data_IF_518706582207
#
_entry.id   IF_518706582207
#
_cell.length_a   1.000
_cell.length_b   1.000
_cell.length_c   1.000
_cell.angle_alpha   90.00
_cell.angle_beta   90.00
_cell.angle_gamma   90.00
#
_symmetry.space_group_name_H-M   'P 1'
#
loop_
_entity.id
_entity.type
_entity.pdbx_description
1 polymer ?
#
# COMPACT_ATOMS: atom_id res chain seq x y z
N UNK A 1 -26.82 -34.34 66.64
CA UNK A 1 -27.28 -33.13 66.29
C UNK A 1 -26.39 -32.39 65.31
N UNK A 2 -24.96 -31.88 66.15
CA UNK A 2 -24.17 -30.55 65.59
C UNK A 2 -23.08 -31.27 64.42
N UNK A 3 -23.27 -32.45 64.19
CA UNK A 3 -22.29 -32.71 63.57
C UNK A 3 -22.87 -32.72 61.66
N UNK A 4 -24.15 -33.54 61.46
CA UNK A 4 -24.75 -32.91 60.48
C UNK A 4 -24.97 -31.33 60.30
N UNK A 5 -24.92 -31.06 60.96
CA UNK A 5 -25.02 -29.35 60.86
C UNK A 5 -24.08 -28.91 60.34
N UNK A 6 -22.82 -29.23 60.54
CA UNK A 6 -21.58 -29.35 60.43
C UNK A 6 -21.48 -29.55 58.79
N UNK A 7 -21.69 -30.97 58.51
CA UNK A 7 -21.47 -31.86 57.07
C UNK A 7 -22.65 -30.34 56.18
N UNK A 8 -23.80 -30.29 56.62
CA UNK A 8 -24.80 -29.70 55.47
C UNK A 8 -23.85 -28.17 55.02
N UNK A 9 -23.17 -27.15 56.08
CA UNK A 9 -22.68 -26.03 55.95
C UNK A 9 -21.16 -26.44 55.04
N UNK A 10 -20.63 -27.63 55.55
CA UNK A 10 -19.34 -27.83 54.25
C UNK A 10 -19.73 -28.15 52.85
N UNK A 11 -20.71 -29.22 52.92
CA UNK A 11 -21.25 -29.25 51.92
C UNK A 11 -21.70 -28.24 50.82
N UNK A 12 -22.36 -27.18 51.48
CA UNK A 12 -23.06 -26.29 51.18
C UNK A 12 -21.30 -25.21 50.54
N UNK A 13 -20.88 -25.03 51.22
CA UNK A 13 -19.70 -24.10 51.07
C UNK A 13 -18.57 -24.93 49.75
N UNK A 14 -18.73 -26.22 49.67
CA UNK A 14 -17.86 -26.87 48.58
C UNK A 14 -18.73 -27.05 47.47
N UNK A 15 -20.15 -26.34 47.23
CA UNK A 15 -21.02 -26.63 46.00
C UNK A 15 -20.68 -25.33 45.74
N UNK A 16 -21.12 -24.26 46.44
CA UNK A 16 -20.58 -22.79 46.02
C UNK A 16 -19.31 -22.39 45.69
N UNK A 17 -18.03 -23.03 46.43
CA UNK A 17 -16.91 -22.30 45.66
C UNK A 17 -16.70 -23.72 44.17
N UNK A 18 -17.50 -24.56 44.10
CA UNK A 18 -17.11 -25.73 42.76
C UNK A 18 -18.06 -24.87 41.83
N UNK A 19 -19.26 -24.10 41.88
CA UNK A 19 -19.90 -23.32 41.12
C UNK A 19 -19.62 -22.43 40.26
N UNK A 20 -18.90 -21.44 41.15
CA UNK A 20 -18.00 -20.17 41.23
C UNK A 20 -16.47 -20.21 40.02
N UNK A 21 -15.62 -21.57 40.72
CA UNK A 21 -14.90 -21.80 39.74
C UNK A 21 -15.07 -22.24 38.32
N UNK A 22 -15.82 -23.21 38.22
CA UNK A 22 -16.82 -23.50 36.97
C UNK A 22 -16.75 -21.88 36.11
N UNK A 23 -17.60 -21.24 36.86
CA UNK A 23 -17.88 -20.04 36.19
C UNK A 23 -16.41 -19.22 35.70
N UNK A 24 -15.52 -19.18 36.64
CA UNK A 24 -14.51 -18.40 36.28
C UNK A 24 -13.49 -18.74 35.16
N UNK A 25 -13.37 -20.76 35.47
CA UNK A 25 -12.59 -21.27 33.89
C UNK A 25 -13.37 -21.30 33.12
N UNK A 26 -14.68 -21.01 32.83
CA UNK A 26 -15.20 -20.53 31.61
C UNK A 26 -15.33 -18.80 30.96
N UNK A 27 -15.32 -18.22 31.93
CA UNK A 27 -15.13 -16.94 31.80
C UNK A 27 -13.77 -16.56 31.24
N UNK A 28 -12.53 -17.63 31.51
CA UNK A 28 -10.86 -17.47 31.28
C UNK A 28 -10.95 -17.72 29.74
N UNK A 29 -11.81 -18.74 29.50
CA UNK A 29 -11.50 -19.62 27.99
C UNK A 29 -12.37 -18.76 27.11
N UNK A 30 -13.38 -17.95 27.73
CA UNK A 30 -13.53 -16.99 26.67
C UNK A 30 -12.92 -15.62 26.33
N UNK A 31 -12.19 -15.15 27.72
CA UNK A 31 -11.61 -14.14 27.15
C UNK A 31 -9.94 -14.44 26.64
N UNK A 32 -9.62 -15.71 26.73
CA UNK A 32 -8.02 -15.93 25.73
C UNK A 32 -8.96 -16.35 24.40
N UNK A 33 -10.00 -17.05 24.48
CA UNK A 33 -10.24 -16.79 22.69
C UNK A 33 -10.34 -15.65 22.33
N UNK A 34 -11.17 -14.91 22.93
CA UNK A 34 -11.61 -13.25 22.36
C UNK A 34 -10.17 -12.36 22.16
N UNK A 35 -9.01 -12.54 22.54
CA UNK A 35 -7.86 -11.93 23.23
C UNK A 35 -6.95 -12.84 21.94
N UNK A 36 -6.97 -14.26 21.54
CA UNK A 36 -6.34 -14.58 20.84
C UNK A 36 -6.76 -14.05 19.16
N UNK A 37 -8.25 -13.83 19.13
CA UNK A 37 -8.88 -13.86 17.95
C UNK A 37 -8.65 -12.24 17.59
N UNK A 38 -8.77 -11.02 18.51
CA UNK A 38 -8.42 -9.86 19.00
C UNK A 38 -6.63 -10.10 18.02
N UNK A 39 -6.32 -10.44 18.62
CA UNK A 39 -4.31 -10.47 18.45
C UNK A 39 -4.07 -11.18 16.84
N UNK A 40 -5.21 -11.71 15.84
CA UNK A 40 -5.31 -12.52 15.04
C UNK A 40 -5.35 -11.14 14.03
N UNK A 41 -7.00 -10.64 14.55
CA UNK A 41 -7.32 -9.96 13.33
C UNK A 41 -6.54 -8.89 13.44
N UNK A 42 -5.72 -8.28 14.39
CA UNK A 42 -4.56 -7.05 14.49
C UNK A 42 -3.51 -7.24 13.69
N UNK A 43 -3.03 -8.54 13.75
CA UNK A 43 -1.87 -8.88 12.67
C UNK A 43 -2.28 -8.79 11.75
N UNK A 44 -3.76 -9.08 11.15
CA UNK A 44 -4.15 -9.23 9.59
C UNK A 44 -4.00 -7.90 9.01
N UNK A 45 -5.23 -6.86 10.13
CA UNK A 45 -5.19 -5.84 9.58
C UNK A 45 -3.67 -4.75 9.46
N UNK A 46 -3.14 -5.06 10.15
CA UNK A 46 -1.36 -4.60 10.14
C UNK A 46 -0.68 -5.01 8.78
N UNK A 47 -0.82 -6.45 8.51
CA UNK A 47 -0.26 -7.51 7.52
C UNK A 47 -0.74 -6.48 6.09
N UNK A 48 -2.43 -6.41 5.98
CA UNK A 48 -3.16 -5.75 5.11
C UNK A 48 -2.36 -4.01 4.88
N UNK A 49 -2.53 -3.28 5.52
CA UNK A 49 -1.94 -1.99 5.98
C UNK A 49 -0.87 -1.97 5.16
N UNK A 50 0.95 -2.70 5.31
CA UNK A 50 1.83 -2.73 5.09
C UNK A 50 1.58 -3.10 3.69
N UNK A 51 0.76 -4.57 3.07
CA UNK A 51 0.85 -4.40 1.31
C UNK A 51 0.14 -3.03 0.44
N UNK A 52 -0.99 -2.66 1.32
CA UNK A 52 -1.60 -1.63 0.72
C UNK A 52 -0.51 -0.49 0.69
N UNK A 53 -0.06 0.09 1.38
CA UNK A 53 1.18 0.96 1.41
C UNK A 53 2.75 0.73 0.67
N UNK A 54 2.77 -0.46 0.79
CA UNK A 54 3.93 -0.80 -0.59
C UNK A 54 3.34 -0.94 -1.61
N UNK A 55 2.13 -1.46 -1.89
CA UNK A 55 1.51 -0.81 -3.22
C UNK A 55 1.33 0.18 -3.75
N UNK A 56 0.61 1.45 -3.14
CA UNK A 56 0.93 2.62 -3.31
C UNK A 56 2.25 3.04 -3.63
N UNK A 57 3.60 2.82 -2.67
CA UNK A 57 4.51 3.20 -2.69
C UNK A 57 5.28 2.72 -4.36
N UNK A 58 5.16 1.28 -4.68
CA UNK A 58 5.44 0.73 -6.06
C UNK A 58 4.76 1.30 -6.93
N UNK A 59 3.23 1.75 -6.90
CA UNK A 59 2.23 2.90 -8.61
C UNK A 59 3.36 3.86 -8.54
N UNK A 60 3.32 5.03 -7.14
CA UNK A 60 3.73 5.95 -7.19
C UNK A 60 5.32 5.95 -8.25
N UNK A 61 5.76 5.34 -7.84
CA UNK A 61 7.34 5.13 -7.83
C UNK A 61 7.31 4.55 -9.67
N UNK A 62 6.37 3.83 -10.03
CA UNK A 62 5.66 3.57 -11.71
C UNK A 62 5.43 4.27 -12.52
N UNK A 63 4.46 5.53 -11.30
CA UNK A 63 3.69 6.51 -12.40
C UNK A 63 5.11 7.93 -12.27
N UNK A 64 5.39 7.99 -11.26
CA UNK A 64 6.55 9.37 -11.47
C UNK A 64 7.69 9.04 -12.51
N UNK A 65 8.41 7.63 -12.89
CA UNK A 65 8.71 6.85 -13.86
C UNK A 65 8.69 6.96 -15.32
N UNK A 66 7.00 6.87 -15.33
CA UNK A 66 6.62 6.84 -16.68
C UNK A 66 6.43 8.62 -17.29
N UNK A 67 5.83 9.22 -16.40
CA UNK A 67 5.68 10.53 -16.55
C UNK A 67 6.94 11.23 -16.62
N UNK A 68 8.21 10.45 -16.63
CA UNK A 68 9.79 11.56 -16.61
C UNK A 68 9.74 10.60 -18.07
N UNK A 69 10.04 9.68 -18.33
CA UNK A 69 9.92 8.92 -19.77
C UNK A 69 9.10 9.54 -21.08
N UNK A 70 7.96 9.90 -20.67
CA UNK A 70 6.91 10.42 -21.66
C UNK A 70 7.27 12.03 -21.90
N UNK A 71 8.24 12.39 -20.98
CA UNK A 71 8.33 13.74 -21.17
C UNK A 71 9.93 13.81 -21.98
N UNK A 72 11.01 12.97 -21.24
CA UNK A 72 12.10 12.72 -22.43
C UNK A 72 11.96 12.03 -23.83
N UNK A 73 10.87 11.38 -24.31
CA UNK A 73 9.96 10.86 -25.47
C UNK A 73 9.91 11.96 -26.19
N UNK A 74 8.79 12.58 -25.68
CA UNK A 74 8.39 13.99 -26.45
C UNK A 74 9.78 14.93 -26.34
N UNK A 75 10.28 15.28 -25.69
CA UNK A 75 11.41 16.32 -26.20
C UNK A 75 12.43 15.29 -27.17
N UNK A 76 12.98 14.21 -27.28
CA UNK A 76 13.38 13.93 -28.13
C UNK A 76 12.61 14.11 -29.71
N UNK A 77 11.39 13.68 -29.67
CA UNK A 77 10.72 14.15 -31.16
C UNK A 77 10.69 15.50 -31.43
N UNK A 78 10.01 16.38 -30.52
CA UNK A 78 10.67 17.83 -30.54
C UNK A 78 11.87 18.19 -30.96
N UNK A 79 12.94 17.47 -30.61
CA UNK A 79 14.18 17.95 -31.32
C UNK A 79 14.47 17.68 -32.64
N UNK A 80 13.37 16.46 -32.96
CA UNK A 80 13.92 15.33 -34.09
C UNK A 80 12.68 16.26 -35.10
N UNK A 81 11.61 16.52 -35.01
CA UNK A 81 10.53 16.69 -35.31
C UNK A 81 11.18 18.38 -36.34
N UNK A 82 11.42 19.24 -35.50
CA UNK A 82 11.71 20.89 -35.82
C UNK A 82 12.64 20.71 -37.02
N UNK A 83 13.38 19.85 -36.81
CA UNK A 83 14.78 19.93 -38.46
C UNK A 83 13.98 19.25 -39.69
N UNK A 84 12.88 18.03 -39.00
CA UNK A 84 12.38 17.44 -40.31
C UNK A 84 11.60 18.71 -40.76
N UNK A 85 10.50 19.56 -40.17
CA UNK A 85 9.92 20.61 -40.68
C UNK A 85 10.58 21.11 -41.06
N UNK A 86 11.67 21.91 -41.19
CA UNK A 86 12.40 22.52 -42.14
C UNK A 86 12.61 22.26 -43.44
N UNK A 87 13.17 21.01 -43.14
CA UNK A 87 13.62 20.21 -44.28
C UNK A 87 11.95 20.07 -45.53
N UNK A 88 10.95 19.45 -45.11
CA UNK A 88 9.50 18.98 -45.15
C UNK A 88 8.34 19.53 -44.76
N UNK A 89 8.48 20.92 -45.00
CA UNK A 89 7.15 21.60 -44.17
C UNK A 89 5.72 21.05 -44.63
N UNK A 90 5.46 20.75 -45.71
CA UNK A 90 4.13 20.20 -46.45
C UNK A 90 4.09 18.42 -46.21
N UNK A 91 4.86 18.07 -45.47
CA UNK A 91 4.61 16.77 -45.66
C UNK A 91 3.61 16.82 -44.42
N UNK A 92 1.98 16.06 -44.90
CA UNK A 92 1.11 15.73 -43.68
C UNK A 92 1.81 14.45 -42.68
N UNK A 93 2.47 13.29 -42.68
CA UNK A 93 2.59 12.65 -41.88
C UNK A 93 3.48 13.50 -40.77
N UNK A 94 3.79 14.67 -40.91
CA UNK A 94 4.37 14.97 -39.19
C UNK A 94 3.54 15.59 -38.93
N UNK A 95 2.70 16.62 -39.95
CA UNK A 95 1.62 17.13 -38.83
C UNK A 95 0.68 16.32 -38.76
N UNK A 96 0.65 15.08 -38.51
CA UNK A 96 -0.48 14.11 -37.81
C UNK A 96 0.37 13.51 -36.58
N UNK A 97 1.79 13.24 -37.06
CA UNK A 97 2.46 12.99 -35.83
C UNK A 97 2.27 13.78 -34.56
N UNK A 98 2.62 14.89 -35.30
CA UNK A 98 2.43 16.26 -33.91
C UNK A 98 1.25 16.03 -33.15
N UNK A 99 -0.05 16.03 -33.53
CA UNK A 99 -0.89 16.10 -33.09
C UNK A 99 -1.02 14.73 -31.88
N UNK A 100 -0.81 13.01 -33.07
CA UNK A 100 -0.97 12.52 -31.86
C UNK A 100 0.03 12.78 -30.88
N UNK A 101 1.10 13.19 -30.52
CA UNK A 101 1.78 13.52 -29.47
C UNK A 101 1.35 14.44 -28.53
N UNK A 102 0.94 15.49 -28.82
CA UNK A 102 0.11 16.84 -28.37
C UNK A 102 -1.01 15.74 -27.36
N UNK A 103 -1.79 14.85 -28.10
CA UNK A 103 -3.08 13.71 -27.59
C UNK A 103 -2.38 13.15 -26.19
N UNK A 104 -1.01 12.14 -26.60
CA UNK A 104 -0.53 11.57 -26.06
C UNK A 104 0.32 12.10 -24.82
N UNK A 105 0.90 13.44 -25.29
CA UNK A 105 1.60 13.69 -23.84
C UNK A 105 1.11 15.48 -23.84
N UNK A 106 0.15 15.72 -23.03
CA UNK A 106 -0.22 16.96 -22.51
C UNK A 106 1.11 17.75 -21.47
N UNK A 107 0.89 19.20 -21.80
CA UNK A 107 1.99 19.83 -21.22
C UNK A 107 1.76 19.58 -19.44
N UNK A 108 2.12 19.41 -19.05
CA UNK A 108 1.63 19.63 -16.97
C UNK A 108 2.89 20.73 -16.47
N UNK A 109 2.74 21.51 -16.28
CA UNK A 109 3.06 22.83 -16.39
C UNK A 109 4.37 22.84 -15.19
N UNK A 110 4.01 21.90 -14.11
CA UNK A 110 4.08 21.50 -12.85
C UNK A 110 5.68 21.16 -12.45
N UNK A 111 6.12 20.79 -13.77
CA UNK A 111 7.52 20.11 -13.33
C UNK A 111 8.74 20.68 -14.35
N UNK A 112 9.38 20.80 -13.96
CA UNK A 112 10.76 21.17 -14.42
C UNK A 112 11.18 20.93 -16.08
N UNK A 113 11.56 22.02 -16.76
CA UNK A 113 11.83 21.66 -18.11
C UNK A 113 13.55 21.02 -18.84
N UNK A 114 14.09 20.80 -17.50
CA UNK A 114 15.53 20.32 -18.21
C UNK A 114 15.63 18.86 -18.30
N UNK A 115 15.76 18.51 -19.35
CA UNK A 115 16.20 17.26 -20.27
C UNK A 115 17.43 16.54 -19.30
N UNK A 116 18.62 16.99 -19.04
CA UNK A 116 19.94 16.13 -18.29
C UNK A 116 19.00 16.08 -16.83
N UNK A 117 18.19 16.67 -15.68
CA UNK A 117 17.66 16.32 -14.90
C UNK A 117 16.33 15.48 -15.11
N UNK A 118 15.89 15.45 -16.01
CA UNK A 118 14.75 14.35 -16.58
C UNK A 118 15.30 12.76 -16.82
N UNK A 119 16.40 13.15 -17.21
CA UNK A 119 17.22 11.57 -17.71
C UNK A 119 18.32 11.41 -16.61
N UNK A 120 18.52 11.86 -15.60
CA UNK A 120 18.86 11.35 -14.53
C UNK A 120 17.79 10.96 -13.34
N UNK A 121 16.68 11.22 -13.58
CA UNK A 121 15.36 11.15 -12.43
C UNK A 121 15.09 9.16 -12.99
N UNK A 122 15.31 8.75 -14.38
CA UNK A 122 15.29 7.33 -14.97
C UNK A 122 16.40 6.90 -14.64
N UNK A 123 17.34 7.57 -14.14
CA UNK A 123 18.64 6.56 -14.25
C UNK A 123 19.01 5.93 -12.69
N UNK A 124 17.93 6.56 -12.09
CA UNK A 124 17.74 6.21 -10.48
C UNK A 124 17.75 4.97 -10.03
N UNK A 125 18.03 3.68 -9.98
CA UNK A 125 17.71 2.60 -9.93
C UNK A 125 16.13 2.93 -8.62
N UNK A 126 15.22 2.24 -8.52
CA UNK A 126 13.93 2.54 -7.25
C UNK A 126 14.77 1.72 -6.38
N UNK A 127 14.73 2.50 -5.10
CA UNK A 127 15.08 1.87 -3.79
C UNK A 127 15.14 0.75 -3.64
N UNK A 128 16.08 -0.24 -4.25
CA UNK A 128 15.75 -1.42 -3.20
C UNK A 128 14.78 -1.48 -1.97
N UNK A 129 14.38 -1.97 -2.17
CA UNK A 129 13.56 -2.84 -0.63
C UNK A 129 14.69 -3.04 0.53
N UNK A 130 15.08 -2.15 1.22
CA UNK A 130 16.02 -3.11 2.76
C UNK A 130 15.27 -4.38 3.21
N UNK A 131 16.21 -5.08 3.05
CA UNK A 131 15.63 -6.51 3.46
C UNK A 131 16.14 -6.13 4.73
N UNK A 132 15.30 -5.59 5.87
CA UNK A 132 15.75 -6.23 6.75
C UNK A 132 14.82 -7.50 7.57
#
# INVERSE_FOLDING_TARGET
>A
MVAGAIAILAALGKGAAWALNWKDARARTRAAKLQAWHEELQAREEQQDKRDRDYQQRIETQLRRLAVENRVLRRAFELVAEPLRRLEPDNPNLARAQLMLDRAFPLDPALPEDLASLTAMIDRPAPEPERV
#
